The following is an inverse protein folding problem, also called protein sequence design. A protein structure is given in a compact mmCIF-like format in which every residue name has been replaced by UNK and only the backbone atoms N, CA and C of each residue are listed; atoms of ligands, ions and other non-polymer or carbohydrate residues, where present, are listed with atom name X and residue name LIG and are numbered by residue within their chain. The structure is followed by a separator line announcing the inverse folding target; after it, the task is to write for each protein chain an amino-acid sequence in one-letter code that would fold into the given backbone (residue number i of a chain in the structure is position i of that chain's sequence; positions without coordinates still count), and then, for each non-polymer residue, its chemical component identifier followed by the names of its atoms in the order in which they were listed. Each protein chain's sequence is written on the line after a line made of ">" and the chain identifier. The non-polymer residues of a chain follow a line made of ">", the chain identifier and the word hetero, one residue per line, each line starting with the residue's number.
data_IF_365990751131
#
_entry.id   IF_365990751131
#
_cell.length_a   1.000
_cell.length_b   1.000
_cell.length_c   1.000
_cell.angle_alpha   90.00
_cell.angle_beta   90.00
_cell.angle_gamma   90.00
#
_symmetry.space_group_name_H-M   'P 1'
#
loop_
_entity.id
_entity.type
_entity.pdbx_description
1 polymer ?
#
# COMPACT_ATOMS: atom_id res chain seq x y z
N UNK A 1 -14.75 13.26 -9.15
CA UNK A 1 -13.18 13.24 -9.66
C UNK A 1 -12.38 13.61 -8.44
N UNK A 2 -12.53 14.72 -7.78
CA UNK A 2 -12.10 15.60 -6.59
C UNK A 2 -11.70 14.25 -5.39
N UNK A 3 -12.51 12.78 -5.07
CA UNK A 3 -12.26 12.14 -4.60
C UNK A 3 -11.05 11.21 -4.44
N UNK A 4 -10.33 11.29 -6.57
CA UNK A 4 -9.50 10.48 -6.47
C UNK A 4 -7.90 10.92 -6.58
N UNK A 5 -8.44 12.25 -6.44
CA UNK A 5 -6.60 13.59 -6.18
C UNK A 5 -6.81 12.66 -4.69
N UNK A 6 -7.67 13.34 -4.35
CA UNK A 6 -7.78 13.37 -2.74
C UNK A 6 -7.63 11.74 -2.02
N UNK A 7 -7.68 10.59 -2.34
CA UNK A 7 -7.25 9.17 -1.61
C UNK A 7 -5.87 9.34 -2.28
N UNK A 8 -5.60 9.44 -3.34
CA UNK A 8 -3.85 9.53 -3.95
C UNK A 8 -2.77 10.23 -3.16
N UNK A 9 -3.73 11.68 -2.60
CA UNK A 9 -2.53 12.37 -1.66
C UNK A 9 -2.65 12.20 -0.99
N UNK A 10 -3.80 11.61 0.14
CA UNK A 10 -3.95 11.73 1.58
C UNK A 10 -2.76 10.67 1.46
N UNK A 11 -2.79 9.15 0.62
CA UNK A 11 -1.83 8.42 0.43
C UNK A 11 -0.35 8.45 0.10
N UNK A 12 -0.20 9.20 -0.84
CA UNK A 12 1.61 10.41 -0.45
C UNK A 12 1.53 10.77 -0.06
N UNK A 13 0.63 11.59 1.00
CA UNK A 13 0.94 12.14 1.83
C UNK A 13 1.19 11.68 3.50
N UNK A 14 0.63 10.45 3.57
CA UNK A 14 1.07 9.08 4.70
C UNK A 14 2.77 8.93 4.27
N UNK A 15 2.44 8.61 3.06
CA UNK A 15 3.92 8.28 2.81
C UNK A 15 5.14 9.13 2.64
N UNK A 16 4.84 10.16 2.27
CA UNK A 16 5.85 11.72 2.12
C UNK A 16 6.03 12.34 3.29
N UNK A 17 4.86 12.36 4.42
CA UNK A 17 4.81 12.74 5.37
C UNK A 17 6.02 11.79 7.10
N UNK A 18 6.12 10.72 6.32
CA UNK A 18 7.23 10.14 6.95
C UNK A 18 8.75 10.14 6.53
N UNK A 19 8.70 10.53 5.37
CA UNK A 19 10.34 11.23 4.76
C UNK A 19 10.64 12.45 4.52
N UNK A 20 9.52 12.95 4.88
CA UNK A 20 10.30 14.63 4.84
C UNK A 20 10.28 15.68 6.07
N UNK A 21 9.94 14.91 7.05
CA UNK A 21 9.99 15.48 8.50
C UNK A 21 11.41 15.15 9.49
N UNK A 22 12.27 14.31 9.00
CA UNK A 22 13.53 13.82 9.53
C UNK A 22 14.61 13.70 9.08
N UNK A 23 15.35 14.46 7.83
CA UNK A 23 16.53 15.35 7.02
C UNK A 23 17.43 16.08 7.96
N UNK A 24 16.50 16.33 9.64
CA UNK A 24 17.36 17.44 9.64
C UNK A 24 18.51 17.04 11.11
N UNK A 25 18.20 15.86 11.50
CA UNK A 25 19.15 14.99 12.44
C UNK A 25 19.60 13.75 12.58
N UNK A 26 20.91 13.65 11.62
CA UNK A 26 21.88 12.88 11.41
C UNK A 26 22.67 12.72 12.74
N UNK A 27 21.91 11.84 13.83
CA UNK A 27 22.82 10.87 14.33
C UNK A 27 22.67 9.86 15.40
N UNK A 28 22.01 8.83 14.21
CA UNK A 28 21.92 7.41 15.20
C UNK A 28 21.97 6.48 14.26
N UNK A 29 23.07 5.87 13.90
CA UNK A 29 23.37 5.54 12.42
C UNK A 29 22.59 4.24 12.48
N UNK A 30 22.60 3.23 13.63
CA UNK A 30 21.62 2.02 13.62
C UNK A 30 20.10 1.74 13.61
N UNK A 31 19.40 2.72 14.33
CA UNK A 31 18.20 2.67 14.15
C UNK A 31 17.79 3.35 12.93
N UNK A 32 18.24 4.30 11.75
CA UNK A 32 17.84 4.96 11.27
C UNK A 32 17.55 4.06 9.72
N UNK A 33 18.12 2.94 9.73
CA UNK A 33 18.39 2.31 8.15
C UNK A 33 17.22 1.27 8.41
N UNK A 34 16.96 0.45 9.86
CA UNK A 34 15.98 0.18 10.31
C UNK A 34 14.50 1.15 10.08
N UNK A 35 13.96 2.04 10.23
CA UNK A 35 13.24 3.31 10.08
C UNK A 35 12.71 3.62 8.34
N UNK A 36 13.81 3.76 7.88
CA UNK A 36 14.01 3.57 6.46
C UNK A 36 13.23 2.46 5.56
N UNK A 37 13.29 1.25 6.12
CA UNK A 37 13.04 -0.11 5.90
C UNK A 37 11.61 0.05 6.34
N UNK A 38 11.20 0.51 7.17
CA UNK A 38 9.52 -0.12 7.66
C UNK A 38 8.89 0.98 7.08
N UNK A 39 9.04 2.49 7.09
CA UNK A 39 8.67 3.61 6.11
C UNK A 39 8.44 2.72 5.05
N UNK A 40 9.38 2.25 3.89
CA UNK A 40 8.94 1.94 2.65
C UNK A 40 8.55 0.76 2.68
N UNK A 41 8.30 -0.25 3.40
CA UNK A 41 7.14 -1.21 3.27
C UNK A 41 6.09 -0.58 3.57
N UNK A 42 5.61 -0.19 4.49
CA UNK A 42 4.04 1.07 4.76
C UNK A 42 3.60 1.14 3.55
N UNK A 43 4.79 2.26 2.88
CA UNK A 43 4.39 2.88 1.63
C UNK A 43 4.08 2.09 1.08
N UNK A 44 4.54 0.69 0.44
CA UNK A 44 4.31 0.21 -0.78
C UNK A 44 3.05 -1.03 -0.47
N UNK A 45 3.02 -1.31 1.06
CA UNK A 45 1.69 -1.79 1.46
C UNK A 45 0.14 -1.01 0.45
N UNK A 46 0.50 0.63 1.25
CA UNK A 46 -0.65 1.53 1.21
C UNK A 46 -1.18 1.53 -0.40
N UNK A 47 0.28 1.81 -1.63
CA UNK A 47 0.35 1.50 -2.56
C UNK A 47 -0.57 0.22 -3.28
N UNK A 48 -0.34 -0.73 -2.87
CA UNK A 48 -0.84 -2.24 -3.53
C UNK A 48 -2.13 -2.02 -3.26
N UNK A 49 -3.07 -1.65 -2.01
CA UNK A 49 -3.64 -1.71 -1.46
C UNK A 49 -5.09 -0.06 -2.18
N UNK A 50 -4.41 0.63 -2.56
CA UNK A 50 -5.07 1.87 -3.32
C UNK A 50 -5.06 1.80 -4.42
N UNK A 51 -4.24 0.62 -5.35
CA UNK A 51 -4.07 0.75 -6.87
C UNK A 51 -5.73 -0.54 -6.68
N UNK A 52 -5.90 -1.22 -5.75
CA UNK A 52 -7.06 -2.77 -5.74
C UNK A 52 -8.18 -1.72 -5.39
N UNK A 53 -8.12 -0.81 -4.65
CA UNK A 53 -9.34 0.43 -4.12
C UNK A 53 -9.71 0.46 -5.12
N UNK A 54 -8.83 1.42 -5.98
CA UNK A 54 -9.36 2.68 -6.91
C UNK A 54 -10.09 1.50 -8.49
N UNK A 55 -9.48 0.56 -8.61
CA UNK A 55 -9.74 -0.84 -9.79
C UNK A 55 -10.74 -0.97 -9.34
N UNK A 56 -11.72 -0.82 -7.87
CA UNK A 56 -12.95 -1.33 -7.51
C UNK A 56 -13.77 -0.35 -7.37
N UNK A 57 -13.63 1.06 -6.90
CA UNK A 57 -13.97 1.68 -7.62
C UNK A 57 -15.06 2.38 -9.17
N UNK A 58 -13.72 2.25 -9.96
CA UNK A 58 -13.90 2.25 -11.41
C UNK A 58 -15.31 0.96 -11.90
N UNK A 59 -14.55 -0.11 -11.21
CA UNK A 59 -15.73 -1.20 -11.79
C UNK A 59 -17.12 -0.93 -11.54
N UNK A 60 -17.45 -0.44 -9.69
CA UNK A 60 -18.80 -0.32 -9.47
C UNK A 60 -19.50 0.67 -10.00
N UNK A 61 -18.65 1.80 -10.44
CA UNK A 61 -19.02 3.17 -11.47
C UNK A 61 -19.78 3.01 -12.88
N UNK A 62 -19.32 1.55 -13.20
CA UNK A 62 -19.75 1.51 -14.74
C UNK A 62 -20.44 0.31 -14.77
N UNK A 63 -20.36 -0.32 -14.02
CA UNK A 63 -21.60 -1.95 -13.41
C UNK A 63 -22.35 -1.72 -13.01
N UNK A 64 -22.48 -0.91 -11.82
CA UNK A 64 -23.91 -0.47 -11.34
C UNK A 64 -23.73 0.93 -10.82
N UNK A 65 -23.85 2.02 -11.67
CA UNK A 65 -24.40 3.06 -11.74
C UNK A 65 -25.20 3.78 -10.32
N UNK A 66 -26.37 2.80 -10.19
CA UNK A 66 -27.12 3.29 -9.40
C UNK A 66 -27.12 3.09 -7.70
N UNK A 67 -26.53 1.27 -7.75
CA UNK A 67 -26.15 1.39 -6.57
C UNK A 67 -24.48 1.82 -6.22
N UNK A 68 -24.04 2.41 -7.20
CA UNK A 68 -22.96 2.86 -6.69
C UNK A 68 -22.82 4.25 -5.91
N UNK A 69 -23.78 4.92 -6.25
CA UNK A 69 -24.19 6.17 -4.88
C UNK A 69 -24.84 5.80 -3.54
N UNK A 70 -25.33 4.80 -3.12
CA UNK A 70 -25.36 3.72 -2.04
C UNK A 70 -23.97 3.30 -1.35
N UNK A 71 -22.83 2.79 -2.14
CA UNK A 71 -22.25 2.29 -1.98
C UNK A 71 -20.60 2.21 -1.17
N UNK A 72 -20.46 4.22 -2.32
CA UNK A 72 -19.37 4.51 -2.20
C UNK A 72 -20.14 6.28 -2.31
N UNK A 73 -20.49 6.14 -0.89
CA UNK A 73 -20.73 7.41 -0.27
C UNK A 73 -20.16 8.03 0.82
N UNK A 74 -19.75 9.38 0.88
CA UNK A 74 -18.26 9.88 1.38
C UNK A 74 -18.13 9.52 2.56
N UNK A 75 -19.30 8.79 3.76
CA UNK A 75 -18.69 8.86 4.95
C UNK A 75 -18.10 6.76 4.65
N UNK A 76 -18.70 5.98 3.81
CA UNK A 76 -18.71 4.63 3.86
C UNK A 76 -16.87 4.44 3.06
N UNK A 77 -17.09 5.99 2.18
CA UNK A 77 -15.41 5.74 1.63
C UNK A 77 -14.26 5.94 2.88
N UNK A 78 -14.86 7.47 3.61
CA UNK A 78 -13.66 7.64 4.46
C UNK A 78 -13.51 6.15 5.54
N UNK A 79 -14.47 5.23 5.84
CA UNK A 79 -14.70 3.97 6.55
C UNK A 79 -13.15 2.70 5.29
N UNK A 80 -13.78 2.65 4.46
CA UNK A 80 -12.80 2.15 3.63
C UNK A 80 -11.31 2.58 3.64
N UNK A 81 -10.92 3.84 3.58
CA UNK A 81 -9.84 4.52 3.46
C UNK A 81 -9.11 4.67 5.01
N UNK A 82 -10.04 4.67 6.40
CA UNK A 82 -9.19 4.19 7.72
C UNK A 82 -8.75 2.62 7.49
N UNK A 83 -9.96 2.09 7.23
CA UNK A 83 -9.73 0.49 7.33
C UNK A 83 -8.76 -0.08 6.56
N UNK A 84 -7.96 0.57 5.29
CA UNK A 84 -7.13 0.37 4.18
C UNK A 84 -5.84 0.71 5.12
N UNK A 85 -5.88 2.04 6.04
CA UNK A 85 -4.44 2.56 6.75
C UNK A 85 -4.48 1.76 7.55
N UNK A 86 -5.62 1.03 8.36
CA UNK A 86 -4.92 0.35 9.68
C UNK A 86 -4.49 -0.94 9.27
N UNK A 87 -4.91 -1.71 7.82
CA UNK A 87 -4.20 -2.74 7.49
C UNK A 87 -2.75 -2.69 7.21
N UNK A 88 -2.75 -1.61 6.82
CA UNK A 88 -0.65 -0.83 6.33
C UNK A 88 -0.48 -0.29 7.46
N UNK A 89 -0.67 -0.53 8.54
CA UNK A 89 -0.22 0.08 10.04
C UNK A 89 0.03 -1.48 10.46
N UNK A 90 -0.67 -2.65 10.48
CA UNK A 90 -0.55 -3.95 10.94
C UNK A 90 0.16 -4.13 9.94
N UNK A 91 0.12 -4.14 8.50
CA UNK A 91 1.46 -5.09 8.00
C UNK A 91 2.53 -4.68 8.57
N UNK A 92 2.71 -3.40 8.67
CA UNK A 92 4.24 -2.63 9.25
C UNK A 92 4.94 -2.94 10.54
N UNK A 93 3.67 -3.20 11.43
CA UNK A 93 3.92 -4.11 13.01
C UNK A 93 4.57 -5.18 13.13
N UNK A 94 4.52 -6.09 11.60
CA UNK A 94 4.97 -6.94 12.21
C UNK A 94 6.78 -7.40 11.83
N UNK A 95 6.97 -6.26 11.13
CA UNK A 95 8.64 -5.45 10.81
C UNK A 95 8.97 -5.32 11.95
N UNK A 96 8.63 -4.96 13.30
CA UNK A 96 9.25 -4.39 13.89
C UNK A 96 9.59 -5.84 15.23
N UNK A 97 9.34 -6.69 14.62
CA UNK A 97 9.49 -7.82 15.63
C UNK A 97 11.20 -8.14 15.58
N UNK A 98 11.92 -8.70 16.61
CA UNK A 98 13.11 -8.94 16.43
C UNK A 98 14.08 -9.61 15.79
N UNK A 99 13.55 -10.60 14.89
CA UNK A 99 14.04 -11.37 14.42
C UNK A 99 13.62 -11.29 12.82
N UNK A 100 12.86 -10.42 12.30
CA UNK A 100 11.80 -9.88 11.18
C UNK A 100 12.44 -9.14 10.37
N UNK A 101 13.47 -8.13 10.36
CA UNK A 101 13.89 -7.15 10.42
C UNK A 101 13.93 -6.47 8.62
N UNK A 102 13.79 -5.54 8.36
CA UNK A 102 13.95 -5.43 6.62
C UNK A 102 14.73 -3.62 6.87
N UNK A 103 16.04 -4.16 6.32
CA UNK A 103 17.26 -2.61 6.64
C UNK A 103 17.58 -2.23 5.25
N UNK A 104 17.54 -1.24 5.02
CA UNK A 104 18.41 -0.73 4.48
C UNK A 104 20.38 -0.91 3.71
N UNK A 105 20.29 -1.53 3.11
CA UNK A 105 21.30 -2.15 2.73
C UNK A 105 22.51 -1.25 2.41
N UNK A 106 23.34 -0.15 2.91
CA UNK A 106 23.73 0.78 1.76
C UNK A 106 25.10 0.53 1.08
N UNK A 107 25.96 -0.62 1.60
CA UNK A 107 26.64 -1.25 0.26
C UNK A 107 26.25 -2.11 -0.56
N UNK A 108 25.12 -1.95 -1.27
CA UNK A 108 24.53 -2.90 -2.25
C UNK A 108 23.27 -1.84 -3.14
N UNK A 109 23.04 -0.80 -1.73
CA UNK A 109 22.18 0.38 -2.15
C UNK A 109 20.49 -0.06 -2.28
N UNK A 110 20.64 -1.85 -1.67
CA UNK A 110 18.79 -2.47 -1.80
C UNK A 110 18.33 -2.45 -0.30
N UNK A 111 17.17 -2.67 -0.79
CA UNK A 111 16.50 -3.49 1.14
C UNK A 111 16.83 -4.49 1.15
N UNK A 112 17.04 -5.58 2.09
CA UNK A 112 17.68 -6.46 2.55
C UNK A 112 16.64 -7.51 3.70
N UNK A 113 15.90 -8.06 3.46
CA UNK A 113 15.03 -8.95 4.63
C UNK A 113 16.37 -9.40 5.13
N UNK A 114 16.12 -10.26 6.43
CA UNK A 114 16.85 -11.08 7.20
C UNK A 114 17.11 -12.21 7.11
N UNK A 115 18.05 -12.77 6.94
CA UNK A 115 18.47 -14.27 6.90
C UNK A 115 18.08 -14.75 7.49
N UNK A 116 16.93 -14.91 8.12
CA UNK A 116 16.28 -15.86 9.04
C UNK A 116 15.31 -16.40 8.23
N UNK A 117 14.51 -17.80 8.87
CA UNK A 117 13.66 -18.40 8.30
C UNK A 117 12.15 -17.43 8.31
N UNK A 118 12.06 -16.55 9.32
CA UNK A 118 10.98 -15.50 9.27
C UNK A 118 11.09 -14.57 8.03
N UNK A 119 12.30 -13.89 7.68
CA UNK A 119 12.52 -13.25 6.93
C UNK A 119 12.22 -13.34 5.08
N UNK A 120 13.11 -14.67 5.19
CA UNK A 120 12.05 -16.03 3.83
C UNK A 120 11.08 -15.81 3.73
N UNK A 121 10.22 -15.96 4.73
CA UNK A 121 8.74 -16.36 4.64
C UNK A 121 8.05 -15.01 4.49
N UNK A 122 8.41 -14.44 5.16
CA UNK A 122 7.77 -12.48 4.67
C UNK A 122 8.41 -12.71 3.30
N UNK A 123 9.52 -12.20 2.95
CA UNK A 123 9.91 -11.51 1.19
C UNK A 123 9.30 -12.72 1.04
N UNK A 124 9.07 -14.17 0.50
CA UNK A 124 8.18 -14.65 0.33
C UNK A 124 6.64 -14.88 -0.35
N UNK A 125 6.26 -14.73 0.98
CA UNK A 125 4.55 -15.26 0.51
C UNK A 125 3.80 -13.98 0.97
N UNK A 126 4.67 -12.68 1.71
CA UNK A 126 3.85 -11.76 2.57
C UNK A 126 3.93 -10.45 1.03
N UNK A 127 5.34 -10.61 1.03
CA UNK A 127 5.42 -9.44 -0.11
C UNK A 127 5.57 -10.13 -1.63
N UNK A 128 6.10 -10.80 -1.71
CA UNK A 128 5.96 -11.41 -3.75
C UNK A 128 4.55 -11.97 -3.77
N UNK A 129 4.17 -12.30 -3.05
CA UNK A 129 3.02 -13.60 -3.49
C UNK A 129 1.62 -12.45 -3.25
N UNK A 130 1.63 -12.03 -2.38
CA UNK A 130 0.57 -10.93 -1.89
C UNK A 130 0.28 -10.12 -2.97
N UNK A 131 1.32 -8.82 -3.62
CA UNK A 131 1.42 -8.30 -4.32
C UNK A 131 1.05 -8.83 -5.93
N UNK A 132 1.24 -10.09 -6.41
CA UNK A 132 0.99 -10.46 -7.32
C UNK A 132 -0.37 -10.84 -7.04
N UNK A 133 -0.97 -11.38 -6.51
CA UNK A 133 -2.63 -11.86 -6.15
C UNK A 133 -3.37 -10.34 -6.55
N UNK A 134 -2.71 -9.51 -5.56
CA UNK A 134 -3.69 -7.87 -5.69
C UNK A 134 -3.49 -7.48 -6.81
N UNK A 135 -2.65 -7.12 -7.63
CA UNK A 135 -2.21 -6.81 -9.02
C UNK A 135 -3.01 -7.72 -10.20
N UNK A 136 -3.13 -8.82 -9.65
CA UNK A 136 -4.00 -10.15 -10.87
C UNK A 136 -5.85 -9.44 -10.78
N UNK A 137 -5.87 -9.25 -9.34
CA UNK A 137 -7.28 -8.96 -9.39
C UNK A 137 -7.46 -7.12 -9.65
N UNK A 138 -6.52 -6.28 -9.11
CA UNK A 138 -6.57 -5.31 -10.02
C UNK A 138 -6.72 -4.82 -11.51
N UNK A 139 -6.10 -5.70 -12.19
CA UNK A 139 -5.88 -6.06 -14.10
C UNK A 139 -7.14 -6.37 -14.53
N UNK A 140 -7.88 -7.32 -13.68
CA UNK A 140 -8.59 -8.37 -13.84
C UNK A 140 -10.08 -7.26 -13.84
N UNK A 141 -10.13 -6.25 -12.56
CA UNK A 141 -11.29 -5.54 -12.66
C UNK A 141 -11.38 -4.40 -13.70
N UNK A 142 -10.37 -4.08 -14.16
CA UNK A 142 -9.75 -3.27 -14.94
C UNK A 142 -9.87 -3.50 -16.11
N UNK A 143 -9.47 -4.44 -16.56
CA UNK A 143 -10.01 -5.43 -17.90
C UNK A 143 -11.61 -5.24 -18.09
N UNK A 144 -12.31 -5.90 -17.00
CA UNK A 144 -13.75 -5.74 -17.22
C UNK A 144 -14.67 -4.40 -17.13
N UNK A 145 -13.77 -3.49 -17.01
CA UNK A 145 -14.25 -2.59 -16.62
C UNK A 145 -14.09 -1.51 -17.91
N UNK A 146 -13.00 -1.78 -18.73
CA UNK A 146 -12.51 -1.48 -19.97
C UNK A 146 -13.29 -2.13 -21.14
N UNK A 147 -13.51 -3.43 -20.92
CA UNK A 147 -14.59 -4.18 -21.73
C UNK A 147 -15.89 -3.75 -22.14
N UNK A 148 -16.90 -3.46 -20.82
CA UNK A 148 -18.00 -2.84 -20.63
C UNK A 148 -17.82 -1.56 -21.06
N UNK A 149 -16.35 -0.72 -20.75
CA UNK A 149 -16.93 0.69 -21.38
C UNK A 149 -16.76 0.71 -23.03
N UNK A 150 -15.94 -0.23 -23.55
CA UNK A 150 -15.96 -0.08 -24.77
C UNK A 150 -17.32 -0.53 -25.50
N UNK A 151 -17.89 -1.49 -25.04
CA UNK A 151 -19.10 -2.38 -25.10
C UNK A 151 -20.36 -1.07 -25.14
N UNK A 152 -20.32 -0.03 -24.63
CA UNK A 152 -21.44 1.07 -24.49
C UNK A 152 -21.19 1.87 -26.05
#
# INVERSE_FOLDING_TARGET
>A
MNWLLSSTEAILVVSFCGSSKKERNFRDSFGANRSVGQITIIAQAASYFSILLLSTNRFFCIFKPLEYLHIFNNRNTFVYISITVMICLAYGCVYFHGPCYFIFARSSLEFTFSQNTCGDFLSHYIDFWMSIVILAIAIFLDFFTLVKLRMY
#
